data_IF_795495383853
#
_entry.id   IF_795495383853
#
_cell.length_a   1.000
_cell.length_b   1.000
_cell.length_c   1.000
_cell.angle_alpha   90.00
_cell.angle_beta   90.00
_cell.angle_gamma   90.00
#
_symmetry.space_group_name_H-M   'P 1'
#
loop_
_entity.id
_entity.type
_entity.pdbx_description
1 polymer ?
#
# COMPACT_ATOMS: atom_id res chain seq x y z
N UNK A 1 13.99 -1.31 1.93
CA UNK A 1 13.44 -1.12 3.02
C UNK A 1 12.39 -0.08 3.19
N UNK A 2 11.42 -0.67 3.78
CA UNK A 2 10.00 0.22 4.43
C UNK A 2 10.50 1.10 5.85
N UNK A 3 11.02 1.79 5.61
CA UNK A 3 11.03 2.47 6.93
C UNK A 3 10.36 2.24 8.10
N UNK A 4 10.32 1.99 9.57
CA UNK A 4 9.34 1.21 9.94
C UNK A 4 7.95 1.50 9.90
N UNK A 5 7.28 0.36 10.29
CA UNK A 5 5.68 0.25 10.23
C UNK A 5 5.11 1.47 11.09
N UNK A 6 6.28 1.45 12.41
CA UNK A 6 6.09 2.34 13.62
C UNK A 6 6.26 4.14 13.40
N UNK A 7 6.56 4.17 12.13
CA UNK A 7 7.15 5.80 12.12
C UNK A 7 6.05 6.50 11.75
N UNK A 8 4.54 5.35 10.86
CA UNK A 8 3.00 5.84 10.69
C UNK A 8 2.32 6.09 11.78
N UNK A 9 2.46 5.03 13.06
CA UNK A 9 1.47 5.14 14.23
C UNK A 9 2.01 6.42 14.95
N UNK A 10 2.91 7.08 14.99
CA UNK A 10 3.25 8.12 16.09
C UNK A 10 3.08 9.91 14.94
N UNK A 11 2.44 9.55 14.05
CA UNK A 11 2.47 10.88 13.26
C UNK A 11 0.84 11.02 12.99
N UNK A 12 0.48 12.31 13.38
CA UNK A 12 -0.91 12.18 13.22
C UNK A 12 -1.20 12.28 11.89
N UNK A 13 -2.14 11.71 11.34
CA UNK A 13 -2.68 11.05 10.38
C UNK A 13 -3.97 11.66 10.29
N UNK A 14 -3.86 12.38 9.15
CA UNK A 14 -5.66 13.10 8.71
C UNK A 14 -5.97 12.95 7.14
N UNK A 15 -7.13 12.25 7.43
CA UNK A 15 -7.89 11.83 6.42
C UNK A 15 -8.32 13.42 5.57
N UNK A 16 -8.62 13.79 4.33
CA UNK A 16 -8.77 14.85 4.28
C UNK A 16 -9.56 14.87 2.86
N UNK A 17 -11.08 15.68 2.79
CA UNK A 17 -11.94 15.34 1.43
C UNK A 17 -11.45 16.31 0.63
N UNK A 18 -11.10 15.57 -0.49
CA UNK A 18 -10.30 15.71 -2.08
C UNK A 18 -11.69 16.82 -2.90
N UNK A 19 -10.83 18.26 -3.00
CA UNK A 19 -11.29 19.32 -3.15
C UNK A 19 -10.80 20.08 -4.38
N UNK A 20 -10.88 20.14 -5.39
CA UNK A 20 -10.67 20.57 -7.06
C UNK A 20 -9.64 20.92 -7.44
N UNK A 21 -8.93 20.83 -8.77
CA UNK A 21 -7.62 21.57 -8.96
C UNK A 21 -8.26 23.05 -9.51
N UNK A 22 -6.73 23.56 -9.07
CA UNK A 22 -6.28 25.03 -9.86
C UNK A 22 -5.56 24.85 -10.99
N UNK A 23 -5.43 24.85 -11.73
CA UNK A 23 -4.06 25.40 -12.50
C UNK A 23 -3.27 24.46 -12.94
N UNK A 24 -3.48 23.19 -12.93
CA UNK A 24 -2.80 22.20 -12.64
C UNK A 24 -1.78 21.72 -11.54
N UNK A 25 -1.89 22.29 -10.01
CA UNK A 25 -1.62 21.87 -8.85
C UNK A 25 -2.91 21.55 -8.26
N UNK A 26 -2.94 20.49 -7.30
CA UNK A 26 -3.91 20.05 -6.17
C UNK A 26 -3.34 20.66 -5.07
N UNK A 27 -4.35 21.44 -4.43
CA UNK A 27 -4.47 21.92 -3.16
C UNK A 27 -5.78 21.28 -2.20
N UNK A 28 -5.11 21.34 -1.19
CA UNK A 28 -5.88 20.70 0.00
C UNK A 28 -5.94 21.89 0.96
N UNK A 29 -7.12 22.28 1.74
CA UNK A 29 -7.39 22.36 3.31
C UNK A 29 -6.88 21.80 4.55
N UNK A 30 -5.88 21.70 5.04
CA UNK A 30 -5.32 21.00 6.37
C UNK A 30 -5.69 21.91 7.45
N UNK A 31 -6.65 21.88 8.70
CA UNK A 31 -6.67 22.08 9.59
C UNK A 31 -5.17 20.98 10.72
N UNK A 32 -4.41 22.05 11.03
CA UNK A 32 -3.26 21.71 12.07
C UNK A 32 -3.85 21.19 13.47
N UNK A 33 -3.68 19.98 13.77
CA UNK A 33 -4.19 19.34 15.04
C UNK A 33 -3.46 20.27 16.27
N UNK A 34 -2.28 20.60 16.23
CA UNK A 34 -1.61 21.13 17.35
C UNK A 34 -3.00 22.56 17.39
N UNK A 35 -2.77 23.53 16.74
CA UNK A 35 -2.74 24.54 16.60
C UNK A 35 -4.40 25.29 15.56
N UNK A 36 -5.01 24.29 14.93
CA UNK A 36 -6.29 24.50 14.96
C UNK A 36 -6.59 25.24 13.63
N UNK A 37 -5.58 25.76 12.96
CA UNK A 37 -5.03 27.16 11.82
C UNK A 37 -5.44 25.89 10.53
N UNK A 38 -6.76 26.59 9.58
CA UNK A 38 -6.55 25.67 8.53
C UNK A 38 -5.65 26.77 7.48
N UNK A 39 -4.94 25.84 6.58
CA UNK A 39 -4.19 25.91 5.82
C UNK A 39 -4.10 25.75 4.75
N UNK A 40 -3.98 26.32 3.10
CA UNK A 40 -3.82 25.68 2.21
C UNK A 40 -2.60 25.27 1.78
N UNK A 41 -2.31 23.76 1.34
CA UNK A 41 -1.48 23.40 1.20
C UNK A 41 -1.12 22.39 -0.18
N UNK A 42 0.10 22.58 -1.03
CA UNK A 42 0.49 22.19 -2.44
C UNK A 42 0.46 20.78 -2.05
N UNK A 43 -0.09 19.43 -2.47
CA UNK A 43 -0.09 17.81 -2.83
C UNK A 43 0.41 17.08 -3.79
N UNK A 44 1.10 16.24 -3.98
CA UNK A 44 0.88 15.26 -5.05
C UNK A 44 0.30 14.17 -4.72
N UNK A 45 -1.12 14.50 -6.16
CA UNK A 45 -2.10 13.36 -5.84
C UNK A 45 -1.66 12.21 -7.65
N UNK A 46 -0.39 12.16 -7.98
CA UNK A 46 0.03 11.50 -9.11
C UNK A 46 1.05 11.38 -9.46
N UNK A 47 2.07 10.07 -9.01
CA UNK A 47 3.03 9.92 -8.94
C UNK A 47 3.73 9.28 -10.17
N UNK A 48 4.65 9.67 -10.96
CA UNK A 48 5.36 8.88 -11.77
C UNK A 48 6.69 8.72 -12.34
N UNK A 49 7.29 7.38 -11.80
CA UNK A 49 8.66 7.88 -10.85
C UNK A 49 9.38 7.67 -12.61
N UNK A 50 9.04 6.95 -13.32
CA UNK A 50 9.46 7.34 -14.96
C UNK A 50 9.82 8.49 -15.60
N UNK A 51 8.91 9.27 -15.17
CA UNK A 51 8.99 11.19 -15.31
C UNK A 51 9.51 11.70 -14.55
N UNK A 52 9.39 11.49 -13.03
CA UNK A 52 10.42 12.17 -11.95
C UNK A 52 10.79 10.66 -10.56
N UNK A 53 11.50 9.92 -11.07
CA UNK A 53 12.07 9.03 -10.68
C UNK A 53 12.55 9.19 -8.90
N UNK A 54 12.79 11.01 -8.57
CA UNK A 54 13.50 10.68 -6.89
C UNK A 54 12.11 10.81 -6.40
N UNK A 55 10.77 10.70 -7.03
CA UNK A 55 9.61 10.63 -6.02
C UNK A 55 9.53 9.25 -5.39
N UNK A 56 9.95 8.12 -6.15
CA UNK A 56 10.54 6.73 -5.74
C UNK A 56 10.82 6.96 -3.74
N UNK A 57 11.80 7.17 -3.61
CA UNK A 57 12.12 7.83 -2.63
C UNK A 57 11.09 8.43 -1.36
N UNK A 58 11.13 9.41 -1.85
CA UNK A 58 9.95 10.20 -1.01
C UNK A 58 8.45 9.99 -0.75
N UNK A 59 7.89 8.39 -1.83
CA UNK A 59 6.56 7.49 -1.35
C UNK A 59 7.58 6.56 -0.41
N UNK A 60 8.73 6.10 -0.44
CA UNK A 60 9.10 5.03 0.59
C UNK A 60 9.33 5.43 1.79
N UNK A 61 9.63 7.11 1.95
CA UNK A 61 9.69 7.66 3.29
C UNK A 61 8.83 8.54 3.96
N UNK A 62 7.56 8.26 3.30
CA UNK A 62 6.38 9.30 3.38
C UNK A 62 6.45 10.83 3.02
N UNK A 63 7.68 11.05 3.00
CA UNK A 63 8.03 12.94 2.57
C UNK A 63 7.35 13.31 1.66
N UNK A 64 6.28 12.58 0.68
CA UNK A 64 5.57 12.95 0.26
C UNK A 64 4.14 13.31 0.52
N UNK A 65 3.88 12.80 1.26
CA UNK A 65 2.74 13.25 2.08
C UNK A 65 2.95 14.40 3.35
N UNK A 66 4.71 14.21 3.78
CA UNK A 66 4.35 15.13 4.83
C UNK A 66 4.15 16.94 4.68
N UNK A 67 3.51 17.36 5.56
CA UNK A 67 3.57 18.57 5.54
C UNK A 67 3.55 19.41 6.99
N UNK A 68 3.93 20.58 6.45
CA UNK A 68 4.21 21.66 7.77
C UNK A 68 3.28 22.70 8.05
N UNK A 69 2.81 22.70 9.18
CA UNK A 69 1.78 23.74 9.29
C UNK A 69 2.93 25.52 9.53
N UNK A 70 2.18 26.57 9.06
CA UNK A 70 3.12 27.68 8.43
C UNK A 70 2.93 28.26 9.85
N UNK A 71 1.96 27.99 10.87
CA UNK A 71 1.41 28.78 11.96
C UNK A 71 2.37 28.30 12.94
N UNK A 72 2.11 26.43 13.86
CA UNK A 72 2.92 26.45 14.41
C UNK A 72 4.70 25.98 13.90
N UNK A 73 4.29 25.12 13.18
CA UNK A 73 5.55 24.24 12.19
C UNK A 73 5.51 22.93 12.90
N UNK A 74 4.54 22.86 13.24
CA UNK A 74 3.83 21.21 13.29
C UNK A 74 4.12 20.70 12.05
N UNK A 75 4.79 19.07 12.07
CA UNK A 75 4.62 18.53 11.00
C UNK A 75 3.47 16.89 10.78
N UNK A 76 2.65 16.83 10.07
CA UNK A 76 1.42 15.88 10.34
C UNK A 76 2.10 15.58 8.63
N UNK A 77 1.37 14.13 8.71
CA UNK A 77 0.90 13.30 7.23
C UNK A 77 -0.15 13.77 6.71
N UNK A 78 -0.65 14.15 5.79
CA UNK A 78 -1.77 14.67 4.70
C UNK A 78 -2.59 13.83 4.00
N UNK A 79 -3.50 12.60 4.55
CA UNK A 79 -3.64 11.33 3.59
C UNK A 79 -4.79 11.58 2.76
N UNK A 80 -4.43 11.35 1.34
CA UNK A 80 -5.53 12.14 0.51
C UNK A 80 -5.42 11.10 -0.45
N UNK A 81 -6.29 10.91 -1.64
CA UNK A 81 -6.05 9.94 -3.10
C UNK A 81 -4.90 10.32 -4.06
N UNK A 82 -3.69 9.34 -3.84
CA UNK A 82 -2.76 9.33 -4.82
C UNK A 82 -2.30 8.23 -5.54
N UNK A 83 -2.51 8.30 -6.49
CA UNK A 83 -2.15 7.39 -7.82
C UNK A 83 -0.39 7.80 -7.78
N UNK A 84 0.10 6.08 -7.88
CA UNK A 84 1.42 5.65 -8.10
C UNK A 84 1.36 4.98 -9.70
N UNK A 85 2.07 5.38 -10.14
CA UNK A 85 2.50 4.99 -11.79
C UNK A 85 3.96 4.62 -11.75
N UNK A 86 4.05 3.40 -11.78
CA UNK A 86 5.34 3.04 -12.47
C UNK A 86 5.07 1.94 -14.28
N UNK A 87 5.35 3.58 -15.14
CA UNK A 87 5.67 2.87 -16.24
C UNK A 87 6.07 1.34 -17.38
N UNK A 88 7.17 1.23 -16.63
CA UNK A 88 8.37 0.47 -17.32
C UNK A 88 8.04 -0.83 -16.18
N UNK A 89 7.37 -0.85 -15.27
CA UNK A 89 6.97 -2.32 -14.68
C UNK A 89 5.55 -2.39 -14.83
N UNK A 90 4.88 -1.71 -15.54
CA UNK A 90 3.73 -1.35 -16.22
C UNK A 90 2.57 -2.05 -14.95
N UNK A 91 2.43 -1.01 -13.88
CA UNK A 91 1.51 -1.11 -12.83
C UNK A 91 0.78 0.46 -12.60
N UNK A 92 -0.19 0.04 -12.04
CA UNK A 92 -0.39 1.65 -10.81
C UNK A 92 -1.16 0.91 -9.44
N UNK A 93 -0.67 1.56 -8.22
CA UNK A 93 -1.40 1.71 -6.84
C UNK A 93 -1.95 2.79 -6.74
N UNK A 94 -3.12 2.80 -6.21
CA UNK A 94 -3.79 3.92 -6.41
C UNK A 94 -4.12 4.04 -4.37
N UNK A 95 -3.78 5.02 -3.88
CA UNK A 95 -4.49 5.13 -2.67
C UNK A 95 -5.70 5.74 -2.36
N UNK A 96 -6.63 5.20 -2.43
CA UNK A 96 -7.72 6.25 -2.25
C UNK A 96 -8.59 5.81 -0.72
N UNK A 97 -8.20 6.95 -0.40
CA UNK A 97 -8.99 6.96 1.43
C UNK A 97 -10.54 7.71 1.60
N UNK A 98 -10.98 8.30 0.65
CA UNK A 98 -12.64 8.51 0.47
C UNK A 98 -13.73 7.51 0.61
N UNK A 99 -14.53 7.85 1.23
CA UNK A 99 -15.81 7.08 1.07
C UNK A 99 -16.38 6.97 -0.11
N UNK A 100 -16.77 5.84 -1.20
CA UNK A 100 -17.24 5.97 -2.34
C UNK A 100 -16.18 4.81 -3.21
N UNK A 101 -17.15 4.60 -4.55
CA UNK A 101 -16.53 3.47 -5.52
C UNK A 101 -14.99 4.17 -5.88
N UNK A 102 -14.28 3.38 -5.88
CA UNK A 102 -12.90 3.51 -6.26
C UNK A 102 -13.31 4.14 -7.90
N UNK A 103 -12.49 5.17 -8.58
CA UNK A 103 -12.64 5.57 -9.73
C UNK A 103 -12.09 4.59 -10.96
N UNK A 104 -13.20 4.43 -12.01
CA UNK A 104 -12.88 3.42 -12.95
C UNK A 104 -11.86 4.15 -13.73
N UNK A 105 -10.52 2.97 -14.06
CA UNK A 105 -9.93 3.60 -15.39
C UNK A 105 -10.79 4.44 -16.46
N UNK A 106 -11.21 4.87 -16.76
CA UNK A 106 -11.40 5.85 -17.67
C UNK A 106 -10.81 5.67 -19.33
N UNK A 107 -9.71 5.03 -19.56
CA UNK A 107 -8.43 5.13 -20.28
C UNK A 107 -8.53 3.78 -20.73
N UNK A 108 -8.79 3.43 -22.24
CA UNK A 108 -8.46 1.75 -22.56
C UNK A 108 -6.61 2.44 -23.12
N UNK A 109 -5.70 2.32 -22.68
CA UNK A 109 -4.65 1.06 -23.23
C UNK A 109 -3.89 0.42 -22.21
N UNK A 110 -4.89 0.55 -21.03
CA UNK A 110 -4.12 -0.29 -19.79
C UNK A 110 -4.00 -1.68 -19.78
N UNK A 111 -4.36 -2.31 -20.76
CA UNK A 111 -4.75 -4.06 -20.91
C UNK A 111 -3.19 -4.60 -20.80
N UNK A 112 -3.35 -5.12 -20.13
CA UNK A 112 -1.70 -5.73 -19.41
C UNK A 112 -1.22 -5.50 -17.93
N UNK A 113 -1.98 -4.03 -17.54
CA UNK A 113 -1.37 -3.12 -16.24
C UNK A 113 -1.91 -4.17 -15.11
N UNK A 114 -1.04 -3.76 -13.71
CA UNK A 114 -1.82 -4.32 -12.81
C UNK A 114 -2.09 -3.26 -12.04
N UNK A 115 -3.45 -3.22 -11.84
CA UNK A 115 -4.26 -2.06 -11.12
C UNK A 115 -4.64 -2.36 -10.17
N UNK A 116 -4.08 -1.93 -8.91
CA UNK A 116 -4.50 -2.08 -7.24
C UNK A 116 -4.55 -0.95 -6.55
N UNK A 117 -5.99 -1.03 -5.76
CA UNK A 117 -6.63 0.11 -4.65
C UNK A 117 -5.97 -0.23 -3.47
N UNK A 118 -5.95 0.54 -2.57
CA UNK A 118 -5.65 0.37 -1.43
C UNK A 118 -5.50 1.76 -0.32
N UNK A 119 -6.11 1.40 0.92
CA UNK A 119 -6.82 2.41 1.93
C UNK A 119 -5.82 3.57 3.14
N UNK A 120 -4.86 2.55 3.01
CA UNK A 120 -3.24 3.08 4.09
C UNK A 120 -2.52 3.25 2.86
N UNK A 121 -1.38 4.35 4.03
CA UNK A 121 -0.41 4.22 3.47
C UNK A 121 0.83 3.20 3.64
N UNK A 122 0.36 2.26 4.68
CA UNK A 122 1.35 1.30 5.26
C UNK A 122 1.49 0.21 3.58
N UNK A 123 -0.56 -0.11 3.48
CA UNK A 123 -0.68 -0.86 2.54
C UNK A 123 -0.08 -0.36 0.81
N UNK A 124 -0.06 0.58 0.87
CA UNK A 124 0.11 1.67 -0.51
C UNK A 124 1.59 1.36 -0.64
N UNK A 125 2.47 1.60 0.49
CA UNK A 125 4.13 1.31 0.11
C UNK A 125 4.06 -0.06 0.12
N UNK A 126 3.79 -1.25 0.88
CA UNK A 126 3.80 -2.48 0.64
C UNK A 126 3.35 -2.86 -0.79
N UNK A 127 2.43 -2.65 -1.27
CA UNK A 127 2.41 -2.97 -3.12
C UNK A 127 3.08 -2.29 -4.12
N UNK A 128 3.58 -1.22 -3.76
CA UNK A 128 4.34 -0.56 -4.14
C UNK A 128 6.00 -1.24 -4.36
N UNK A 129 5.77 -1.77 -2.74
CA UNK A 129 7.42 -2.48 -2.82
C UNK A 129 7.56 -3.94 -3.35
N UNK A 130 5.88 -4.37 -3.53
CA UNK A 130 5.96 -5.54 -3.83
C UNK A 130 6.25 -5.93 -5.47
N UNK A 131 5.38 -4.38 -6.15
CA UNK A 131 5.49 -4.78 -7.35
C UNK A 131 6.32 -4.67 -8.28
N UNK A 132 7.11 -3.20 -7.81
CA UNK A 132 8.69 -2.93 -8.10
C UNK A 132 9.52 -4.04 -8.01
N UNK A 133 9.33 -4.84 -7.40
CA UNK A 133 9.84 -6.10 -7.51
C UNK A 133 9.80 -7.41 -8.67
N UNK A 134 8.90 -7.02 -9.04
CA UNK A 134 7.60 -8.34 -10.25
C UNK A 134 7.65 -9.45 -9.07
N UNK A 135 7.18 -9.02 -8.19
CA UNK A 135 6.59 -10.31 -7.32
C UNK A 135 4.84 -9.87 -7.55
N UNK A 136 4.31 -11.45 -7.60
CA UNK A 136 2.60 -11.41 -7.08
C UNK A 136 2.65 -10.95 -6.12
N UNK A 137 1.41 -9.50 -5.89
CA UNK A 137 0.85 -9.58 -4.90
C UNK A 137 -0.05 -10.35 -4.45
N UNK A 138 -0.68 -11.06 -5.40
CA UNK A 138 -1.54 -12.24 -4.47
C UNK A 138 -0.86 -13.16 -3.73
N UNK A 139 -0.11 -13.81 -4.05
CA UNK A 139 0.85 -14.89 -3.47
C UNK A 139 1.35 -14.05 -1.93
N UNK A 140 1.81 -12.88 -2.20
CA UNK A 140 2.40 -12.59 -0.62
C UNK A 140 0.80 -12.58 0.27
N UNK A 141 -0.37 -12.12 -0.28
CA UNK A 141 -1.61 -12.28 1.10
C UNK A 141 -1.96 -13.01 1.06
N UNK A 142 -1.73 -13.88 0.28
CA UNK A 142 -1.75 -15.51 0.88
C UNK A 142 -0.72 -15.84 1.99
N UNK A 143 0.33 -15.59 1.36
CA UNK A 143 1.49 -15.96 2.22
C UNK A 143 0.97 -15.45 3.89
N UNK A 144 0.70 -13.92 3.68
CA UNK A 144 0.35 -13.47 4.81
C UNK A 144 -0.61 -14.09 5.73
N UNK A 145 -2.23 -14.20 4.96
CA UNK A 145 -2.85 -14.71 5.59
C UNK A 145 -2.66 -16.36 6.28
N UNK A 146 -1.84 -17.29 5.73
CA UNK A 146 -1.12 -18.01 6.41
C UNK A 146 -0.44 -18.16 7.29
N UNK A 147 0.77 -17.09 7.58
CA UNK A 147 1.54 -16.48 9.00
C UNK A 147 0.89 -16.03 9.32
N UNK A 148 -0.36 -15.01 10.07
CA UNK A 148 -1.31 -14.76 10.45
C UNK A 148 -2.01 -15.72 11.52
N UNK A 149 -2.32 -16.81 10.34
CA UNK A 149 -3.05 -17.93 10.99
C UNK A 149 -2.14 -18.42 12.13
N UNK A 150 -0.97 -18.66 11.91
CA UNK A 150 0.33 -19.23 13.12
C UNK A 150 0.52 -18.16 14.25
N UNK A 151 0.38 -16.78 13.97
CA UNK A 151 1.01 -16.07 14.32
C UNK A 151 0.15 -15.46 15.68
N UNK A 152 -1.70 -15.77 15.40
CA UNK A 152 -2.53 -15.10 15.71
C UNK A 152 -3.04 -15.94 16.95
N UNK A 153 -2.27 -17.06 16.74
CA UNK A 153 -2.89 -17.67 18.29
C UNK A 153 -2.13 -17.72 19.28
N UNK A 154 -0.76 -16.92 19.49
CA UNK A 154 -0.08 -16.31 20.82
C UNK A 154 0.05 -15.02 20.61
N UNK A 155 -0.17 -13.86 19.37
CA UNK A 155 0.12 -12.99 19.54
C UNK A 155 -1.42 -12.05 19.24
N UNK A 156 -1.35 -10.69 19.49
CA UNK A 156 -2.81 -10.36 19.31
C UNK A 156 -2.27 -9.40 18.50
N UNK A 157 -2.43 -9.50 16.92
CA UNK A 157 -1.33 -9.28 16.27
C UNK A 157 -3.05 -8.14 15.30
N UNK A 158 -2.49 -7.04 15.27
CA UNK A 158 -3.36 -5.54 14.56
C UNK A 158 -2.98 -5.48 12.92
N UNK A 159 -1.51 -5.85 12.73
CA UNK A 159 -1.28 -5.62 11.35
C UNK A 159 -0.17 -6.32 10.41
N UNK A 160 -0.29 -6.93 9.61
CA UNK A 160 1.13 -7.68 9.22
C UNK A 160 0.93 -7.15 7.85
N UNK A 161 2.82 -6.95 7.74
CA UNK A 161 3.04 -6.48 6.37
C UNK A 161 4.11 -6.96 5.70
N UNK A 162 4.48 -7.29 4.63
CA UNK A 162 5.80 -7.93 3.45
C UNK A 162 6.58 -6.86 4.27
N UNK A 163 7.77 -6.82 4.52
CA UNK A 163 9.27 -6.31 5.06
C UNK A 163 9.45 -5.61 3.52
N UNK A 164 10.45 -7.28 3.72
CA UNK A 164 11.63 -7.15 2.25
C UNK A 164 11.34 -8.88 1.71
N UNK A 165 12.04 -9.10 0.54
CA UNK A 165 12.65 -10.21 0.35
C UNK A 165 14.24 -9.74 0.91
N UNK A 166 15.19 -10.86 1.50
CA UNK A 166 16.43 -11.03 1.58
C UNK A 166 17.22 -11.47 0.49
N UNK A 167 17.90 -11.19 -0.29
CA UNK A 167 18.55 -11.33 -1.62
C UNK A 167 19.22 -12.48 -1.23
N UNK A 168 20.36 -12.60 -0.56
CA UNK A 168 21.10 -13.65 0.19
C UNK A 168 20.12 -15.05 0.79
N UNK A 169 19.31 -14.99 1.40
CA UNK A 169 18.62 -16.35 1.87
C UNK A 169 17.69 -16.56 1.05
N UNK A 170 17.18 -16.15 0.25
CA UNK A 170 15.82 -16.06 -0.61
C UNK A 170 14.73 -15.89 0.18
N UNK A 171 14.35 -15.42 1.28
CA UNK A 171 13.50 -15.25 2.82
C UNK A 171 12.52 -13.99 2.20
N UNK A 172 11.06 -14.06 2.35
CA UNK A 172 10.16 -13.32 2.46
C UNK A 172 9.96 -12.91 4.24
N UNK A 173 10.31 -11.86 4.46
CA UNK A 173 10.22 -11.23 5.52
C UNK A 173 8.80 -10.38 5.60
N UNK A 174 8.21 -10.78 7.02
CA UNK A 174 7.37 -9.67 7.79
C UNK A 174 7.47 -8.95 8.74
N UNK A 175 6.71 -7.86 8.60
CA UNK A 175 6.32 -7.65 10.21
C UNK A 175 5.09 -7.09 10.35
N UNK A 176 4.60 -8.49 11.63
CA UNK A 176 3.56 -8.26 12.45
C UNK A 176 3.86 -7.02 13.71
N UNK A 177 2.58 -6.00 13.83
CA UNK A 177 2.53 -4.76 14.19
C UNK A 177 1.68 -5.91 15.65
N UNK A 178 1.72 -5.93 17.10
CA UNK A 178 1.01 -6.01 17.92
C UNK A 178 0.21 -4.93 18.37
N UNK A 179 -1.04 -5.08 19.57
CA UNK A 179 -1.85 -4.09 19.81
C UNK A 179 -1.47 -3.06 21.32
N UNK A 180 -0.30 -3.70 21.49
CA UNK A 180 1.12 -2.85 22.17
C UNK A 180 1.45 -2.14 21.46
N UNK A 181 1.73 -2.09 20.17
CA UNK A 181 2.76 -1.28 19.44
C UNK A 181 3.89 -1.80 19.00
N UNK A 182 4.06 -3.30 19.66
CA UNK A 182 4.94 -4.13 19.27
C UNK A 182 5.77 -4.69 17.99
N UNK A 183 7.04 -4.31 17.51
CA UNK A 183 6.81 -5.44 15.84
C UNK A 183 7.59 -6.64 15.91
N UNK A 184 6.89 -7.77 16.04
CA UNK A 184 7.76 -9.18 15.62
C UNK A 184 7.62 -9.15 14.08
N UNK A 185 8.94 -9.96 13.85
CA UNK A 185 9.41 -10.26 12.50
C UNK A 185 9.12 -11.50 12.48
N UNK A 186 8.92 -11.95 11.14
CA UNK A 186 8.40 -12.98 10.49
C UNK A 186 9.21 -13.66 9.66
N UNK A 187 9.39 -14.60 9.16
CA UNK A 187 10.01 -15.43 7.71
C UNK A 187 9.36 -16.37 7.29
N UNK A 188 9.20 -16.28 5.97
CA UNK A 188 9.11 -17.52 5.16
C UNK A 188 9.46 -17.76 4.03
N UNK A 189 9.83 -19.27 4.09
CA UNK A 189 11.58 -19.57 3.01
C UNK A 189 10.62 -19.45 1.28
N UNK A 190 11.39 -18.72 0.46
CA UNK A 190 11.36 -18.53 -0.41
C UNK A 190 10.65 -19.95 -1.91
N UNK A 191 10.80 -21.18 -0.97
CA UNK A 191 9.94 -22.56 -1.55
C UNK A 191 8.60 -22.52 -1.13
N UNK A 192 8.08 -21.35 -0.12
CA UNK A 192 6.39 -21.39 0.01
C UNK A 192 5.73 -20.55 -0.81
N UNK A 193 6.92 -19.23 -1.14
CA UNK A 193 6.31 -18.02 -2.53
C UNK A 193 6.04 -19.36 -3.36
N UNK A 194 7.22 -19.51 -3.98
CA UNK A 194 7.23 -20.39 -5.19
C UNK A 194 5.62 -21.16 -5.40
N UNK A 195 5.58 -22.70 -4.22
CA UNK A 195 4.93 -23.46 -4.43
C UNK A 195 2.87 -22.86 -4.46
N UNK A 196 3.09 -21.46 -3.79
CA UNK A 196 1.56 -20.81 -3.60
C UNK A 196 1.66 -19.87 -5.04
N UNK A 197 2.77 -19.06 -5.80
CA UNK A 197 2.69 -18.65 -6.87
C UNK A 197 1.81 -19.70 -7.85
N UNK A 198 2.73 -20.53 -8.16
CA UNK A 198 2.07 -21.99 -8.87
C UNK A 198 0.34 -21.93 -9.15
N UNK A 199 -0.19 -21.89 -7.91
CA UNK A 199 -1.35 -22.13 -7.22
C UNK A 199 -2.40 -21.18 -8.03
N UNK A 200 -1.66 -19.80 -7.60
CA UNK A 200 -2.10 -18.61 -7.72
C UNK A 200 -2.37 -18.13 -8.81
N UNK A 201 -1.68 -18.38 -10.09
CA UNK A 201 -1.37 -18.15 -11.30
C UNK A 201 -2.59 -19.62 -12.15
N UNK A 202 -2.56 -20.17 -11.52
CA UNK A 202 -3.04 -21.25 -11.94
C UNK A 202 -4.65 -21.30 -11.96
N UNK A 203 -4.83 -20.54 -10.92
CA UNK A 203 -6.51 -21.29 -10.39
C UNK A 203 -7.00 -19.44 -10.20
N UNK A 204 -6.27 -18.23 -9.46
CA UNK A 204 -6.97 -17.26 -9.20
C UNK A 204 -6.29 -15.99 -10.35
N UNK A 205 -7.71 -15.55 -10.83
CA UNK A 205 -7.58 -14.48 -11.85
C UNK A 205 -8.37 -13.46 -11.55
N UNK A 206 -7.39 -12.39 -11.48
CA UNK A 206 -8.20 -11.37 -11.20
C UNK A 206 -8.13 -10.26 -12.68
N UNK A 207 -9.36 -10.04 -13.18
CA UNK A 207 -9.94 -9.31 -14.10
C UNK A 207 -8.88 -8.13 -14.34
N UNK A 208 -8.23 -7.54 -15.60
CA UNK A 208 -7.66 -6.29 -16.23
C UNK A 208 -8.30 -5.34 -16.25
N UNK A 209 -7.96 -4.40 -16.23
CA UNK A 209 -8.46 -2.96 -17.01
C UNK A 209 -9.54 -1.98 -15.86
N UNK A 210 -9.28 -2.93 -14.46
CA UNK A 210 -9.95 -2.09 -13.43
C UNK A 210 -9.27 -2.38 -12.27
N UNK A 211 -9.07 -1.30 -11.13
CA UNK A 211 -8.90 -1.30 -9.91
C UNK A 211 -8.88 -2.17 -8.97
N UNK A 212 -8.48 -3.24 -8.76
CA UNK A 212 -8.88 -4.40 -8.01
C UNK A 212 -7.99 -4.10 -6.27
N UNK A 213 -8.64 -4.64 -5.27
CA UNK A 213 -8.25 -4.83 -4.40
C UNK A 213 -7.68 -6.01 -3.68
N UNK A 214 -6.44 -6.26 -3.42
CA UNK A 214 -6.05 -7.22 -3.34
C UNK A 214 -5.04 -7.16 -1.58
N UNK A 215 -5.99 -7.64 -0.51
CA UNK A 215 -5.78 -7.44 0.79
C UNK A 215 -5.99 -9.03 1.41
N UNK A 216 -5.99 -8.86 2.84
CA UNK A 216 -6.50 -10.14 3.80
C UNK A 216 -7.70 -10.64 3.75
N UNK A 217 -8.61 -9.64 3.13
CA UNK A 217 -9.74 -10.13 2.84
C UNK A 217 -10.28 -10.73 1.51
N UNK A 218 -9.94 -10.72 0.07
CA UNK A 218 -9.07 -11.03 -0.86
C UNK A 218 -8.57 -12.25 -0.45
N UNK A 219 -7.60 -12.14 0.23
CA UNK A 219 -6.45 -13.34 0.59
C UNK A 219 -7.49 -14.85 1.07
N UNK A 220 -8.54 -14.26 1.93
CA UNK A 220 -9.25 -15.48 1.86
C UNK A 220 -10.11 -15.94 1.21
N UNK A 221 -11.02 -15.08 0.68
CA UNK A 221 -12.10 -15.63 -0.48
C UNK A 221 -11.21 -16.44 -1.29
N UNK A 222 -10.65 -16.49 -1.79
CA UNK A 222 -9.44 -16.78 -2.54
C UNK A 222 -9.10 -18.56 -2.09
N UNK A 223 -9.03 -18.43 -0.74
CA UNK A 223 -8.51 -19.62 -0.12
C UNK A 223 -9.84 -20.88 -0.44
N UNK A 224 -11.24 -20.10 0.34
CA UNK A 224 -12.30 -20.76 0.05
C UNK A 224 -12.81 -21.14 -1.25
N UNK A 225 -12.35 -20.32 -2.65
CA UNK A 225 -12.45 -20.73 -3.25
C UNK A 225 -11.51 -21.75 -4.05
N UNK A 226 -10.38 -22.24 -3.83
CA UNK A 226 -9.09 -22.84 -3.67
C UNK A 226 -9.98 -24.33 -2.96
N UNK A 227 -10.21 -24.38 -2.15
CA UNK A 227 -11.06 -25.34 -1.23
C UNK A 227 -11.94 -25.86 -2.33
N UNK A 228 -12.73 -25.36 -2.46
CA UNK A 228 -14.22 -25.95 -3.51
C UNK A 228 -14.02 -26.05 -4.79
N UNK A 229 -12.99 -26.00 -5.10
CA UNK A 229 -12.24 -26.44 -6.34
C UNK A 229 -11.80 -28.13 -6.52
N UNK A 230 -10.85 -28.38 -5.09
CA UNK A 230 -9.71 -29.35 -4.63
C UNK A 230 -11.17 -30.69 -3.99
#
# INVERSE_FOLDING_TARGET
MIRTCLQLYKCVIIKFNWTNTRGGTTVMMIECPHCHMETEHKVIDHINIDRNPELRAKVQDLSVFRVKCPNCGETLLAVHPCLYHDMANQFMVWLWTEDGQVPKAEFDPLAGYTLRVTDSLNTFREKINILERGLDDRTIEIMKLLLFAQLNRDLDVVELLFHELDERTGDFRFVAVLSDGAEQYAAMPGAAYQRLHADVETYLYTPGGEFSRIDMTWAHQALELLHEMG
#
